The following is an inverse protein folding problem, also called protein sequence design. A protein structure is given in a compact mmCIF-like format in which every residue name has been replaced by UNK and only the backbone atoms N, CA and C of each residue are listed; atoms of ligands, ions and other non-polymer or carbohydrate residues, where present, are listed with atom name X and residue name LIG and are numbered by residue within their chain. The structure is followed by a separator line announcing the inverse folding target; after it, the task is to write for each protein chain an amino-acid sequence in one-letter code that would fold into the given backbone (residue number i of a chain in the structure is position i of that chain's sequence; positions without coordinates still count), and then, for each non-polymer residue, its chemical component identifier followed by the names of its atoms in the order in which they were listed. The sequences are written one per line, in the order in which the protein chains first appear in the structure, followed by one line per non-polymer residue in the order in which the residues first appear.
data_IF_938917512321
#
_entry.id   IF_938917512321
#
_cell.length_a   1.000
_cell.length_b   1.000
_cell.length_c   1.000
_cell.angle_alpha   90.00
_cell.angle_beta   90.00
_cell.angle_gamma   90.00
#
_symmetry.space_group_name_H-M   'P 1'
#
loop_
_entity.id
_entity.type
_entity.pdbx_description
1 polymer ?
#
# COMPACT_ATOMS: atom_id res chain seq x y z
N UNK A 1 -12.82 10.14 18.57
CA UNK A 1 -12.71 8.66 18.23
C UNK A 1 -11.67 8.86 17.59
N UNK A 2 -11.32 7.51 17.44
CA UNK A 2 -9.84 7.08 16.68
C UNK A 2 -9.91 7.09 15.35
N UNK A 3 -8.79 7.94 15.01
CA UNK A 3 -8.59 7.62 13.53
C UNK A 3 -8.51 6.74 12.88
N UNK A 4 -8.95 6.68 11.74
CA UNK A 4 -9.12 5.61 11.60
C UNK A 4 -7.81 5.28 10.36
N UNK A 5 -7.09 4.41 10.41
CA UNK A 5 -5.59 4.24 10.08
C UNK A 5 -6.12 4.21 8.40
N UNK A 6 -5.03 4.37 7.64
CA UNK A 6 -4.91 4.74 6.54
C UNK A 6 -4.86 2.97 6.04
N UNK A 7 -5.36 2.74 4.37
CA UNK A 7 -5.93 1.48 3.80
C UNK A 7 -4.71 1.70 2.95
N UNK A 8 -4.23 0.33 2.59
CA UNK A 8 -3.15 0.09 1.38
C UNK A 8 -3.65 -1.13 1.02
N UNK A 9 -4.31 -0.98 -0.05
CA UNK A 9 -5.13 -2.08 -0.81
C UNK A 9 -3.56 -2.79 -1.79
N UNK A 10 -3.96 -4.15 -1.63
CA UNK A 10 -3.05 -5.06 -2.55
C UNK A 10 -3.54 -5.01 -3.92
N UNK A 11 -2.28 -5.55 -4.99
CA UNK A 11 -3.11 -5.34 -6.05
C UNK A 11 -4.10 -6.75 -6.51
N UNK A 12 -4.10 -7.41 -5.42
CA UNK A 12 -4.51 -8.33 -5.74
C UNK A 12 -6.21 -8.29 -5.66
N UNK A 13 -6.18 -7.65 -4.73
CA UNK A 13 -7.55 -7.13 -3.85
C UNK A 13 -8.15 -5.82 -4.95
N UNK A 14 -7.66 -4.76 -5.72
CA UNK A 14 -8.08 -4.35 -6.82
C UNK A 14 -8.19 -4.89 -8.05
N UNK A 15 -7.74 -5.77 -8.16
CA UNK A 15 -8.01 -6.48 -9.68
C UNK A 15 -9.25 -7.41 -9.11
N UNK A 16 -9.26 -8.47 -7.80
CA UNK A 16 -10.73 -8.56 -7.74
C UNK A 16 -11.59 -8.09 -7.71
N UNK A 17 -11.97 -7.09 -7.04
CA UNK A 17 -12.70 -6.11 -6.97
C UNK A 17 -13.10 -5.61 -8.56
N UNK A 18 -12.16 -5.36 -9.10
CA UNK A 18 -12.56 -4.91 -10.67
C UNK A 18 -13.37 -5.90 -11.40
N UNK A 19 -12.89 -6.96 -11.34
CA UNK A 19 -13.67 -8.13 -11.58
C UNK A 19 -15.09 -8.30 -11.11
N UNK A 20 -15.38 -8.05 -10.27
CA UNK A 20 -16.48 -8.33 -9.09
C UNK A 20 -17.37 -7.22 -9.34
N UNK A 21 -16.76 -5.82 -10.12
CA UNK A 21 -17.69 -4.68 -9.80
C UNK A 21 -18.20 -4.32 -8.85
N UNK A 22 -16.98 -4.23 -7.51
CA UNK A 22 -16.95 -3.57 -6.33
C UNK A 22 -16.58 -2.86 -6.12
N UNK A 23 -15.55 -2.10 -7.14
CA UNK A 23 -14.74 -1.25 -6.48
C UNK A 23 -15.49 0.44 -5.94
N UNK A 24 -16.97 0.62 -6.19
CA UNK A 24 -17.32 1.44 -5.60
C UNK A 24 -17.92 1.16 -4.10
N UNK A 25 -17.83 0.36 -3.83
CA UNK A 25 -18.08 -0.40 -2.57
C UNK A 25 -16.53 -0.73 -1.58
N UNK A 26 -15.82 -0.56 -2.04
CA UNK A 26 -14.15 -0.45 -1.79
C UNK A 26 -13.98 0.79 -1.24
N UNK A 27 -13.99 2.03 -2.39
CA UNK A 27 -14.49 3.18 -2.18
C UNK A 27 -14.64 3.77 -1.44
N UNK A 28 -16.21 3.50 -1.37
CA UNK A 28 -17.16 4.05 -0.02
C UNK A 28 -16.63 3.64 1.68
N UNK A 29 -16.40 2.16 1.67
CA UNK A 29 -15.39 1.67 2.95
C UNK A 29 -13.91 2.36 3.10
N UNK A 30 -13.73 2.62 1.97
CA UNK A 30 -11.91 3.48 1.72
C UNK A 30 -12.25 4.82 2.71
N UNK A 31 -13.20 5.16 2.39
CA UNK A 31 -13.54 6.94 2.74
C UNK A 31 -12.32 7.96 2.28
N UNK A 32 -11.96 8.17 1.73
CA UNK A 32 -10.23 8.57 0.72
C UNK A 32 -9.38 8.83 1.89
N UNK A 33 -8.93 7.66 2.86
CA UNK A 33 -8.23 7.21 3.57
C UNK A 33 -7.12 6.21 2.82
N UNK A 34 -7.23 6.06 1.76
CA UNK A 34 -6.46 4.79 0.69
C UNK A 34 -5.00 5.43 0.34
N UNK A 35 -4.18 4.92 0.27
CA UNK A 35 -2.83 5.21 -0.35
C UNK A 35 -2.30 3.91 -0.89
N UNK A 36 -1.15 4.08 -1.67
CA UNK A 36 -0.67 3.00 -2.69
C UNK A 36 0.63 3.31 -2.89
N UNK A 37 1.31 2.89 -2.91
CA UNK A 37 2.87 3.01 -3.56
C UNK A 37 2.79 2.69 -5.41
N UNK A 38 4.08 3.31 -5.29
CA UNK A 38 4.38 2.85 -6.67
C UNK A 38 4.21 1.32 -7.69
N UNK A 39 4.93 0.83 -7.01
CA UNK A 39 4.58 -0.49 -7.53
C UNK A 39 3.23 -1.03 -7.41
N UNK A 40 2.12 -0.77 -6.67
CA UNK A 40 1.57 -1.00 -6.79
C UNK A 40 0.09 -0.49 -7.63
N UNK A 41 0.86 0.95 -7.86
CA UNK A 41 0.04 1.47 -8.72
C UNK A 41 0.51 0.91 -10.20
N UNK A 42 1.84 0.93 -10.35
CA UNK A 42 1.86 0.59 -11.80
C UNK A 42 1.68 -1.03 -12.18
N UNK A 43 1.74 -2.15 -10.68
CA UNK A 43 1.24 -3.14 -11.11
C UNK A 43 -0.78 -3.57 -11.18
N UNK A 44 -1.36 -2.39 -11.09
CA UNK A 44 -2.88 -2.19 -11.38
C UNK A 44 -2.97 -1.58 -12.85
N UNK A 45 -2.11 -0.61 -13.12
CA UNK A 45 -2.30 -0.26 -14.67
C UNK A 45 -1.78 -1.50 -15.97
N UNK A 46 -0.98 -2.16 -15.17
CA UNK A 46 -1.08 -3.46 -16.19
C UNK A 46 -1.74 -4.41 -15.90
N UNK A 47 -2.39 -4.33 -14.74
CA UNK A 47 -3.32 -5.63 -15.06
C UNK A 47 -4.82 -5.05 -15.76
N UNK A 48 -4.94 -3.59 -15.34
CA UNK A 48 -6.60 -3.07 -15.73
C UNK A 48 -6.35 -2.89 -17.88
N UNK A 49 -4.73 -3.20 -18.15
CA UNK A 49 -4.84 -2.88 -19.24
C UNK A 49 -4.68 -4.30 -19.90
N UNK A 50 -4.15 -5.62 -19.04
CA UNK A 50 -4.25 -7.12 -19.21
C UNK A 50 -5.89 -7.84 -19.58
N UNK A 51 -6.23 -7.45 -18.42
CA UNK A 51 -7.58 -8.26 -18.35
C UNK A 51 -8.85 -7.03 -18.71
N UNK A 52 -8.26 -5.68 -19.73
CA UNK A 52 -9.69 -4.79 -20.04
C UNK A 52 -10.57 -4.23 -19.08
N UNK A 53 -10.03 -3.78 -17.53
CA UNK A 53 -10.61 -3.47 -16.46
C UNK A 53 -10.96 -1.63 -16.32
N UNK A 54 -10.03 -0.99 -17.90
CA UNK A 54 -10.30 0.18 -17.79
C UNK A 54 -11.97 1.00 -17.54
N UNK A 55 -12.78 0.44 -17.56
CA UNK A 55 -13.98 1.20 -17.00
C UNK A 55 -13.89 1.35 -15.07
N UNK A 56 -12.92 0.51 -14.45
CA UNK A 56 -13.00 0.35 -13.17
C UNK A 56 -11.49 1.35 -12.70
N UNK A 57 -11.09 2.12 -13.84
CA UNK A 57 -9.77 2.78 -13.22
C UNK A 57 -10.12 3.65 -12.73
N UNK A 58 -11.04 4.79 -12.72
CA UNK A 58 -10.92 5.51 -12.20
C UNK A 58 -11.64 5.63 -10.66
N UNK A 59 -12.29 4.67 -10.64
CA UNK A 59 -13.03 3.91 -9.30
C UNK A 59 -11.82 3.63 -8.55
N UNK A 60 -10.71 3.20 -8.92
CA UNK A 60 -9.47 2.47 -8.17
C UNK A 60 -9.15 3.57 -7.81
N UNK A 61 -8.26 4.30 -8.58
CA UNK A 61 -7.61 6.02 -8.42
C UNK A 61 -7.69 6.67 -7.30
N UNK A 62 -9.61 6.57 -7.39
CA UNK A 62 -10.03 7.27 -5.88
C UNK A 62 -10.11 6.33 -4.79
N UNK A 63 -10.29 5.59 -4.79
CA UNK A 63 -9.82 4.59 -3.73
C UNK A 63 -8.69 4.46 -2.96
N UNK A 64 -7.54 4.46 -4.07
CA UNK A 64 -5.87 4.20 -3.79
C UNK A 64 -5.40 5.63 -2.91
N UNK A 65 -6.29 7.15 -3.73
CA UNK A 65 -5.66 8.39 -3.56
C UNK A 65 -3.97 8.44 -4.11
N UNK A 66 -2.93 9.42 -3.53
CA UNK A 66 -2.14 9.94 -3.60
C UNK A 66 -1.35 8.62 -3.79
N UNK A 67 -0.09 8.28 -4.67
CA UNK A 67 0.44 7.54 -5.49
C UNK A 67 1.78 7.93 -4.33
N UNK A 68 2.27 6.85 -3.10
CA UNK A 68 3.66 7.50 -2.87
C UNK A 68 5.12 6.64 -3.49
N UNK A 69 5.70 7.40 -3.69
CA UNK A 69 7.27 6.70 -4.11
C UNK A 69 8.51 6.67 -3.15
N UNK A 70 9.13 5.85 -3.23
CA UNK A 70 9.91 5.55 -2.05
C UNK A 70 10.78 6.19 -2.39
N UNK A 71 11.39 6.64 -0.88
CA UNK A 71 12.86 7.76 -1.29
C UNK A 71 13.82 7.32 -1.47
N UNK A 72 14.79 7.72 -1.59
CA UNK A 72 16.35 7.31 -2.28
C UNK A 72 16.37 6.02 -0.55
N UNK A 73 16.53 6.48 0.30
CA UNK A 73 17.15 5.48 1.46
C UNK A 73 16.06 4.43 1.72
N UNK A 74 15.02 4.74 1.02
CA UNK A 74 13.60 3.57 1.24
C UNK A 74 13.98 2.13 0.32
N UNK A 75 14.67 2.87 -0.64
CA UNK A 75 14.56 1.95 -1.76
C UNK A 75 16.31 0.73 -0.98
N UNK A 76 16.80 1.15 -0.73
CA UNK A 76 17.90 0.46 0.10
C UNK A 76 16.85 -0.98 1.37
N UNK A 77 16.05 -0.36 1.88
CA UNK A 77 15.64 -0.88 2.86
C UNK A 77 14.80 -1.97 2.04
N UNK A 78 14.10 -1.77 1.09
CA UNK A 78 13.21 -2.50 -0.36
C UNK A 78 13.71 -3.45 -0.03
N UNK A 79 15.08 -3.43 -0.76
CA UNK A 79 15.74 -4.45 -1.57
C UNK A 79 16.49 -5.07 -0.68
N UNK A 80 16.63 -5.16 0.63
CA UNK A 80 16.96 -5.83 1.59
C UNK A 80 15.78 -6.42 2.15
N UNK A 81 14.38 -5.95 2.39
CA UNK A 81 13.35 -6.74 2.59
C UNK A 81 13.46 -8.02 1.18
N UNK A 82 13.17 -7.47 0.14
CA UNK A 82 13.10 -8.18 -1.10
C UNK A 82 13.75 -9.49 -1.05
N UNK A 83 15.21 -9.58 -0.54
CA UNK A 83 16.39 -10.22 -0.11
C UNK A 83 15.23 -11.20 0.47
N UNK A 84 15.28 -11.06 1.84
CA UNK A 84 14.85 -11.55 2.70
C UNK A 84 13.84 -12.62 2.54
N UNK A 85 12.87 -11.82 1.41
CA UNK A 85 11.21 -12.65 1.14
C UNK A 85 11.39 -13.62 0.34
N UNK A 86 12.81 -13.37 -0.64
CA UNK A 86 13.01 -13.94 -2.24
C UNK A 86 13.09 -15.63 -1.68
N UNK A 87 13.06 -16.67 -2.54
CA UNK A 87 12.99 -17.89 -2.09
C UNK A 87 13.69 -18.67 -3.53
N UNK A 88 14.57 -19.87 -3.81
CA UNK A 88 15.24 -19.90 -4.79
C UNK A 88 13.98 -20.30 -6.13
N UNK A 89 14.69 -19.68 -7.26
CA UNK A 89 13.54 -19.68 -8.46
C UNK A 89 12.65 -18.80 -8.39
N UNK A 90 12.78 -17.59 -7.62
CA UNK A 90 11.21 -16.51 -7.11
C UNK A 90 11.89 -15.71 -8.27
N UNK A 91 11.01 -14.64 -9.59
CA UNK A 91 11.14 -13.93 -9.84
C UNK A 91 11.53 -12.38 -9.20
N UNK A 92 12.70 -11.88 -9.83
CA UNK A 92 13.12 -10.77 -9.03
C UNK A 92 12.25 -9.49 -8.56
N UNK A 93 11.28 -9.59 -9.07
CA UNK A 93 10.53 -8.70 -8.87
C UNK A 93 9.53 -9.24 -7.64
N UNK A 94 9.21 -10.41 -7.34
CA UNK A 94 8.44 -11.30 -6.76
C UNK A 94 8.22 -10.72 -5.08
N UNK A 95 7.07 -10.19 -4.92
CA UNK A 95 6.92 -9.58 -3.75
C UNK A 95 6.93 -7.85 -3.48
N UNK A 96 7.44 -6.97 -4.22
CA UNK A 96 8.24 -6.16 -4.60
C UNK A 96 7.16 -4.87 -4.04
N UNK A 97 5.77 -5.13 -4.52
CA UNK A 97 4.83 -4.08 -3.92
C UNK A 97 4.39 -4.09 -2.70
N UNK A 98 4.65 -5.78 -1.97
CA UNK A 98 4.35 -5.75 -0.41
C UNK A 98 5.67 -5.19 -0.39
N UNK A 99 6.89 -5.47 -0.23
CA UNK A 99 8.03 -5.04 0.67
C UNK A 99 8.28 -3.72 0.28
N UNK A 100 7.52 -2.70 -0.95
CA UNK A 100 7.48 -1.10 -0.84
C UNK A 100 6.47 -0.94 0.07
N UNK A 101 5.22 -1.43 0.04
CA UNK A 101 4.21 -0.72 0.99
C UNK A 101 4.81 -0.99 2.66
N UNK A 102 5.34 -2.29 2.84
CA UNK A 102 5.95 -2.37 4.12
C UNK A 102 7.01 -1.41 4.02
N UNK A 103 8.04 -1.07 3.80
CA UNK A 103 8.96 -0.43 4.19
C UNK A 103 8.33 1.76 4.53
N UNK A 104 7.60 1.81 3.19
CA UNK A 104 6.87 2.65 3.57
C UNK A 104 6.60 3.40 4.67
N UNK A 105 5.43 2.41 4.93
CA UNK A 105 4.67 2.30 6.38
C UNK A 105 5.20 2.32 7.57
N UNK A 106 6.73 1.65 7.73
CA UNK A 106 7.81 1.88 8.63
C UNK A 106 8.02 2.52 8.60
N UNK A 107 8.84 3.50 7.54
CA UNK A 107 10.17 4.43 7.54
C UNK A 107 9.31 5.82 8.11
N UNK A 108 7.74 5.69 7.30
CA UNK A 108 6.58 7.02 8.06
C UNK A 108 6.11 6.73 8.94
N UNK A 109 6.40 6.20 9.69
CA UNK A 109 5.23 5.93 10.91
C UNK A 109 4.78 7.36 11.58
N UNK A 110 5.49 7.99 11.59
CA UNK A 110 5.29 9.48 12.25
C UNK A 110 3.40 9.88 11.37
N UNK A 111 3.58 9.91 9.95
CA UNK A 111 2.47 10.13 9.13
C UNK A 111 1.31 9.11 9.12
N UNK A 112 1.76 7.85 9.11
CA UNK A 112 0.72 6.72 8.86
C UNK A 112 0.02 5.95 10.38
N UNK A 113 0.84 5.87 11.54
CA UNK A 113 0.77 5.12 12.75
C UNK A 113 1.25 6.32 13.65
N UNK A 114 0.69 7.52 13.27
CA UNK A 114 1.15 8.48 14.74
C UNK A 114 0.31 8.55 16.11
N UNK A 115 -0.74 7.95 15.46
CA UNK A 115 -1.97 8.04 16.68
C UNK A 115 -1.74 6.82 17.79
N UNK A 116 -1.43 5.53 16.61
CA UNK A 116 -1.11 4.73 17.36
C UNK A 116 0.30 4.84 18.99
N UNK A 117 1.38 5.42 17.61
CA UNK A 117 2.94 5.42 18.22
C UNK A 117 2.88 6.73 19.60
N UNK A 118 1.60 7.37 19.19
CA UNK A 118 1.70 8.27 20.55
C UNK A 118 0.87 7.74 21.64
N UNK A 119 0.08 6.69 21.64
CA UNK A 119 -0.40 6.25 22.65
C UNK A 119 0.75 5.28 23.30
N UNK A 120 1.97 4.49 22.78
CA UNK A 120 2.76 3.98 23.00
C UNK A 120 3.66 4.37 23.55
N UNK A 121 3.59 5.67 23.40
CA UNK A 121 5.00 6.79 23.68
C UNK A 121 4.57 7.21 25.02
N UNK A 122 3.56 7.72 24.91
CA UNK A 122 2.99 7.88 26.51
C UNK A 122 3.07 7.25 27.62
N UNK A 123 2.98 5.71 26.99
CA UNK A 123 3.16 4.76 28.23
C UNK A 123 4.30 4.23 28.72
N UNK A 124 5.52 4.61 27.65
CA UNK A 124 6.64 3.82 27.73
C UNK A 124 7.30 5.67 28.34
N UNK A 125 7.02 6.27 28.66
CA UNK A 125 7.13 7.22 29.05
C UNK A 125 8.80 7.37 28.51
N UNK A 126 9.18 6.96 28.29
CA UNK A 126 10.33 7.16 27.75
C UNK A 126 10.78 7.43 27.33
N UNK A 127 10.62 7.47 27.88
CA UNK A 127 11.69 7.64 27.57
C UNK A 127 12.01 8.48 27.68
N UNK A 128 11.06 8.49 27.82
CA UNK A 128 10.78 9.26 28.50
C UNK A 128 10.19 9.67 27.62
#
# INVERSE_FOLDING_TARGET
MPQSPFFFPDTTVLINMALLGYVDHLRAFVQGRGRWCSTIAWEWRRSRDELSLHSADAAVRATCGEVLDPQDREHIDIEALLTSMREPGDPPNKHRGEAETLVIISNRADLFGRLRDKTRHRGTGRRG
#
